data_IF_842263877555
#
_entry.id   IF_842263877555
#
_cell.length_a   1.000
_cell.length_b   1.000
_cell.length_c   1.000
_cell.angle_alpha   90.00
_cell.angle_beta   90.00
_cell.angle_gamma   90.00
#
_symmetry.space_group_name_H-M   'P 1'
#
loop_
_entity.id
_entity.type
_entity.pdbx_description
1 polymer ?
#
# COMPACT_ATOMS: atom_id res chain seq x y z
N UNK A 1 -16.99 17.99 -10.74
CA UNK A 1 -15.79 18.36 -9.56
C UNK A 1 -15.42 17.54 -8.56
N UNK A 2 -14.11 16.60 -8.69
CA UNK A 2 -14.29 15.88 -7.27
C UNK A 2 -12.63 15.11 -7.51
N UNK A 3 -12.10 15.96 -8.90
CA UNK A 3 -10.74 15.36 -9.07
C UNK A 3 -9.42 15.93 -8.00
N UNK A 4 -9.62 16.71 -7.17
CA UNK A 4 -8.77 16.98 -6.27
C UNK A 4 -8.08 16.12 -5.30
N UNK A 5 -9.03 15.73 -4.50
CA UNK A 5 -9.94 14.37 -3.33
C UNK A 5 -8.60 13.61 -3.95
N UNK A 6 -9.27 12.61 -5.29
CA UNK A 6 -8.69 11.23 -5.76
C UNK A 6 -7.13 11.89 -5.81
N UNK A 7 -6.63 12.73 -6.32
CA UNK A 7 -5.11 12.46 -6.92
C UNK A 7 -4.55 12.52 -5.76
N UNK A 8 -5.04 13.39 -4.73
CA UNK A 8 -3.92 13.19 -3.64
C UNK A 8 -4.02 12.40 -2.98
N UNK A 9 -5.26 11.75 -2.76
CA UNK A 9 -5.29 10.22 -2.50
C UNK A 9 -4.11 8.73 -2.69
N UNK A 10 -4.52 9.37 -4.96
CA UNK A 10 -3.50 8.29 -5.23
C UNK A 10 -2.01 8.54 -4.90
N UNK A 11 -2.02 9.68 -4.94
CA UNK A 11 -0.24 10.06 -4.85
C UNK A 11 0.12 9.93 -3.43
N UNK A 12 -0.44 9.77 -2.28
CA UNK A 12 -0.53 9.20 -0.70
C UNK A 12 0.00 8.16 -0.89
N UNK A 13 -0.85 7.13 -2.00
CA UNK A 13 -1.14 5.40 -1.41
C UNK A 13 0.07 5.20 -2.64
N UNK A 14 0.35 6.31 -3.60
CA UNK A 14 1.60 5.59 -4.31
C UNK A 14 3.17 5.78 -3.55
N UNK A 15 3.18 6.85 -2.93
CA UNK A 15 4.46 6.76 -1.64
C UNK A 15 4.12 6.46 -0.75
N UNK A 16 3.44 5.41 -0.49
CA UNK A 16 3.06 4.54 0.75
C UNK A 16 3.64 3.29 0.03
N UNK A 17 2.96 2.98 -0.79
CA UNK A 17 4.33 1.56 -1.74
C UNK A 17 5.13 1.85 -2.25
N UNK A 18 5.86 3.20 -2.40
CA UNK A 18 6.91 3.20 -3.10
C UNK A 18 8.21 3.24 -1.36
N UNK A 19 7.43 3.80 -0.83
CA UNK A 19 8.41 3.46 1.00
C UNK A 19 8.63 2.11 1.37
N UNK A 20 7.32 1.48 1.56
CA UNK A 20 7.42 0.18 1.64
C UNK A 20 8.57 -1.30 1.37
N UNK A 21 8.24 -0.60 -0.64
CA UNK A 21 8.98 -1.48 -0.86
C UNK A 21 10.59 -1.16 -1.20
N UNK A 22 11.16 0.11 -0.78
CA UNK A 22 12.42 0.82 -0.42
C UNK A 22 12.98 0.16 1.22
N UNK A 23 12.05 -0.73 2.01
CA UNK A 23 12.44 -1.16 3.33
C UNK A 23 11.46 -0.43 4.33
N UNK A 24 11.06 0.72 4.22
CA UNK A 24 10.34 1.48 5.87
C UNK A 24 9.59 0.85 5.89
N UNK A 25 9.19 -0.21 7.77
CA UNK A 25 8.24 -0.04 8.56
C UNK A 25 7.05 0.65 7.93
N UNK A 26 5.78 -0.48 8.13
CA UNK A 26 4.77 0.03 8.18
C UNK A 26 4.08 0.88 9.08
N UNK A 27 5.05 0.77 10.43
CA UNK A 27 4.73 1.37 11.72
C UNK A 27 5.37 2.44 11.36
N UNK A 28 6.52 2.69 10.64
CA UNK A 28 7.22 4.72 10.64
C UNK A 28 6.66 4.85 9.60
N UNK A 29 6.22 4.62 8.32
CA UNK A 29 5.15 5.05 7.61
C UNK A 29 3.80 5.34 8.00
N UNK A 30 3.51 5.01 8.60
CA UNK A 30 1.87 5.04 9.23
C UNK A 30 2.31 6.41 10.11
N UNK A 31 3.11 6.61 10.81
CA UNK A 31 3.58 7.61 12.26
C UNK A 31 3.82 8.81 10.88
N UNK A 32 4.91 9.09 9.66
CA UNK A 32 4.47 10.28 8.86
C UNK A 32 3.64 10.42 8.61
N UNK A 33 2.47 10.01 8.61
CA UNK A 33 1.00 10.59 8.05
C UNK A 33 -0.22 10.98 9.07
N UNK A 34 0.83 10.21 10.66
CA UNK A 34 -0.47 10.83 11.33
C UNK A 34 -1.49 10.07 11.84
N UNK A 35 -1.20 8.64 11.42
CA UNK A 35 -1.71 7.86 11.50
C UNK A 35 -1.77 6.74 12.20
N UNK A 36 -2.20 5.15 12.76
CA UNK A 36 -2.63 4.13 13.18
C UNK A 36 -1.34 3.58 12.85
N UNK A 37 -0.05 2.70 13.75
CA UNK A 37 0.21 1.67 13.07
C UNK A 37 0.32 0.48 12.22
N UNK A 38 -0.52 0.52 12.09
CA UNK A 38 -1.69 -0.07 11.03
C UNK A 38 -2.10 0.08 10.03
N UNK A 39 -1.84 1.53 9.46
CA UNK A 39 -2.59 2.05 8.52
C UNK A 39 -1.93 2.06 7.28
N UNK A 40 -1.20 1.58 6.89
CA UNK A 40 0.24 1.59 6.18
C UNK A 40 -0.15 0.04 5.41
N UNK A 41 -0.43 -0.71 6.52
CA UNK A 41 -0.12 -1.86 6.04
C UNK A 41 -1.59 -2.52 5.56
N UNK A 42 -2.79 -2.28 6.01
CA UNK A 42 -4.24 -1.96 5.70
C UNK A 42 -4.28 -1.30 4.17
N UNK A 43 -3.63 -0.49 4.17
CA UNK A 43 -3.99 -0.09 2.34
C UNK A 43 -3.19 -0.59 1.59
N UNK A 44 -1.68 -0.79 1.48
CA UNK A 44 -1.07 -2.34 1.07
C UNK A 44 -1.98 -3.41 0.85
N UNK A 45 -2.34 -3.99 1.69
CA UNK A 45 -3.21 -5.25 1.76
C UNK A 45 -4.87 -5.12 0.63
N UNK A 46 -5.16 -3.31 1.12
CA UNK A 46 -6.46 -3.17 0.32
C UNK A 46 -5.94 -3.26 -1.58
N UNK A 47 -4.97 -2.40 -1.93
CA UNK A 47 -4.30 -2.39 -2.83
C UNK A 47 -4.38 -3.26 -3.54
N UNK A 48 -3.37 -4.19 -3.07
CA UNK A 48 -3.25 -5.76 -3.16
C UNK A 48 -4.15 -6.62 -3.73
N UNK A 49 -5.34 -6.88 -2.89
CA UNK A 49 -6.82 -7.14 -3.06
C UNK A 49 -7.48 -6.87 -3.76
N UNK A 50 -6.90 -5.19 -4.42
CA UNK A 50 -7.99 -5.12 -5.62
C UNK A 50 -7.69 -5.13 -6.74
N UNK A 51 -6.00 -5.60 -6.67
CA UNK A 51 -5.06 -5.66 -7.78
C UNK A 51 -5.63 -7.56 -7.93
N UNK A 52 -5.45 -8.52 -7.57
CA UNK A 52 -6.33 -9.54 -7.40
C UNK A 52 -7.25 -9.78 -7.99
N UNK A 53 -8.10 -8.76 -7.33
CA UNK A 53 -10.22 -8.64 -8.30
C UNK A 53 -9.93 -8.48 -9.71
N UNK A 54 -8.48 -7.19 -10.13
CA UNK A 54 -8.90 -6.40 -11.32
C UNK A 54 -7.91 -7.13 -12.20
N UNK A 55 -6.60 -7.16 -11.77
CA UNK A 55 -5.75 -7.86 -13.02
C UNK A 55 -6.42 -8.99 -13.97
N UNK A 56 -6.65 -9.83 -13.82
CA UNK A 56 -7.26 -11.20 -14.44
C UNK A 56 -5.56 -11.87 -13.94
N UNK A 57 -5.04 -11.43 -13.32
CA UNK A 57 -4.10 -12.52 -13.37
C UNK A 57 -3.85 -13.33 -12.19
N UNK A 58 -2.96 -14.67 -12.51
CA UNK A 58 -2.66 -15.35 -10.85
C UNK A 58 -2.60 -14.66 -9.53
N UNK A 59 -2.99 -14.84 -8.23
CA UNK A 59 -3.16 -14.27 -7.23
C UNK A 59 -1.42 -14.47 -6.92
N UNK A 60 -0.74 -15.17 -7.09
CA UNK A 60 0.52 -15.24 -7.09
C UNK A 60 1.24 -14.42 -7.09
N UNK A 61 0.94 -14.13 -8.57
CA UNK A 61 2.01 -13.27 -9.12
C UNK A 61 1.66 -11.77 -9.31
N UNK A 62 0.34 -11.23 -8.77
CA UNK A 62 0.10 -10.05 -8.12
C UNK A 62 0.70 -10.22 -6.52
N UNK A 63 0.64 -11.07 -5.92
CA UNK A 63 1.14 -11.01 -4.50
C UNK A 63 3.17 -10.69 -4.81
N UNK A 64 3.62 -11.26 -5.23
CA UNK A 64 4.78 -11.09 -5.83
C UNK A 64 5.35 -9.50 -6.05
N UNK A 65 4.16 -8.83 -6.65
CA UNK A 65 4.43 -7.61 -6.94
C UNK A 65 4.52 -6.68 -5.91
N UNK A 66 4.00 -7.02 -4.24
CA UNK A 66 3.75 -6.05 -3.50
C UNK A 66 5.19 -6.42 -2.63
N UNK A 67 5.70 -5.26 -1.94
CA UNK A 67 6.66 -5.42 -1.20
C UNK A 67 6.50 -5.95 0.35
N UNK A 68 6.67 -7.58 -0.08
CA UNK A 68 6.59 -8.97 1.10
C UNK A 68 5.95 -8.17 2.74
N UNK A 69 4.94 -8.34 2.91
CA UNK A 69 4.87 -8.29 4.06
C UNK A 69 5.87 -9.29 4.89
N UNK A 70 6.65 -8.71 5.66
CA UNK A 70 7.95 -9.20 6.47
C UNK A 70 6.92 -9.03 7.54
N UNK A 71 6.03 -10.21 8.27
CA UNK A 71 5.92 -10.58 9.51
C UNK A 71 7.15 -10.84 9.92
N UNK A 72 8.31 -10.21 10.51
CA UNK A 72 8.75 -10.62 11.24
C UNK A 72 9.69 -9.31 11.73
N UNK A 73 9.51 -8.80 12.61
CA UNK A 73 10.20 -7.71 13.22
C UNK A 73 8.66 -7.30 14.22
#
# INVERSE_FOLDING_TARGET
MYIASSRTADERDLAILRRAVSGDSYSEISRDYGKSASFSRVLIARIRDAGIRESGEAASVVIAGYPKARLNG
#
